data_IF_492270309525
#
_entry.id   IF_492270309525
#
_cell.length_a   1.000
_cell.length_b   1.000
_cell.length_c   1.000
_cell.angle_alpha   90.00
_cell.angle_beta   90.00
_cell.angle_gamma   90.00
#
_symmetry.space_group_name_H-M   'P 1'
#
loop_
_entity.id
_entity.type
_entity.pdbx_description
1 polymer ?
#
# COMPACT_ATOMS: atom_id res chain seq x y z
N UNK A 1 -6.87 -25.58 -12.34
CA UNK A 1 -5.27 -25.78 -11.87
C UNK A 1 -4.66 -26.81 -12.68
N UNK A 2 -5.06 -27.28 -14.10
CA UNK A 2 -4.19 -27.73 -15.39
C UNK A 2 -3.86 -26.72 -15.78
N UNK A 3 -4.53 -25.56 -16.48
CA UNK A 3 -3.88 -24.36 -17.32
C UNK A 3 -3.04 -23.65 -16.39
N UNK A 4 -3.33 -23.59 -14.91
CA UNK A 4 -2.11 -23.04 -14.20
C UNK A 4 -1.05 -23.30 -14.15
N UNK A 5 -0.85 -24.77 -14.19
CA UNK A 5 0.24 -25.52 -14.17
C UNK A 5 0.95 -25.67 -15.68
N UNK A 6 0.23 -25.50 -16.88
CA UNK A 6 0.60 -25.68 -18.38
C UNK A 6 1.49 -24.01 -18.62
N UNK A 7 0.50 -22.79 -17.75
CA UNK A 7 1.13 -21.80 -17.91
C UNK A 7 2.69 -21.83 -17.05
N UNK A 8 2.80 -22.51 -15.81
CA UNK A 8 3.95 -22.37 -15.23
C UNK A 8 4.57 -23.20 -15.75
N UNK A 9 4.60 -24.28 -16.47
CA UNK A 9 5.52 -25.34 -17.03
C UNK A 9 6.02 -24.53 -18.32
N UNK A 10 5.57 -23.86 -19.12
CA UNK A 10 6.00 -22.89 -20.05
C UNK A 10 6.95 -21.63 -19.52
N UNK A 11 6.82 -21.06 -18.28
CA UNK A 11 7.34 -20.31 -17.78
C UNK A 11 8.99 -20.50 -17.38
N UNK A 12 8.63 -21.97 -16.85
CA UNK A 12 9.98 -22.53 -15.88
C UNK A 12 11.05 -22.80 -17.08
N UNK A 13 11.13 -23.33 -18.21
CA UNK A 13 12.10 -23.67 -18.86
C UNK A 13 12.68 -22.73 -20.00
N UNK A 14 13.65 -21.83 -19.50
CA UNK A 14 14.14 -21.16 -20.69
C UNK A 14 15.02 -21.31 -21.75
N UNK A 15 14.56 -21.02 -22.83
CA UNK A 15 15.29 -21.22 -24.14
C UNK A 15 16.31 -21.03 -23.98
N UNK A 16 17.86 -22.11 -24.12
CA UNK A 16 19.12 -21.40 -24.63
C UNK A 16 19.58 -20.88 -25.46
N UNK A 17 19.39 -19.85 -24.96
CA UNK A 17 20.04 -17.97 -26.06
C UNK A 17 21.87 -18.33 -26.39
N UNK A 18 21.92 -18.34 -27.44
CA UNK A 18 23.07 -18.64 -28.16
C UNK A 18 24.03 -17.95 -27.65
N UNK A 19 25.35 -17.86 -26.47
CA UNK A 19 26.33 -17.36 -26.11
C UNK A 19 27.45 -16.01 -27.09
N UNK A 20 26.59 -15.65 -28.10
CA UNK A 20 27.58 -14.91 -29.12
C UNK A 20 26.84 -13.63 -29.27
N UNK A 21 25.53 -13.81 -29.03
CA UNK A 21 24.60 -12.27 -29.24
C UNK A 21 24.94 -11.37 -28.62
N UNK A 22 25.71 -10.14 -28.10
CA UNK A 22 26.19 -9.31 -27.31
C UNK A 22 24.56 -8.63 -26.82
N UNK A 23 24.09 -8.03 -26.14
CA UNK A 23 22.75 -7.91 -25.83
C UNK A 23 22.58 -6.53 -26.58
N UNK A 24 22.20 -6.30 -27.54
CA UNK A 24 21.98 -5.57 -28.46
C UNK A 24 20.73 -5.19 -28.04
N UNK A 25 20.57 -3.62 -27.89
CA UNK A 25 18.95 -3.30 -27.70
C UNK A 25 18.00 -4.08 -28.84
N UNK A 26 16.91 -4.58 -28.05
CA UNK A 26 15.98 -5.05 -29.00
C UNK A 26 14.89 -4.29 -29.04
N UNK A 27 14.76 -3.67 -30.02
CA UNK A 27 13.45 -2.88 -30.48
C UNK A 27 12.10 -3.86 -30.83
N UNK A 28 12.30 -4.79 -30.57
CA UNK A 28 11.07 -5.68 -31.04
C UNK A 28 10.51 -6.04 -29.49
N UNK A 29 11.28 -6.18 -28.45
CA UNK A 29 11.08 -6.35 -27.42
C UNK A 29 10.12 -5.13 -26.57
N UNK A 30 10.43 -4.11 -27.03
CA UNK A 30 10.03 -2.59 -26.92
C UNK A 30 8.50 -2.45 -27.35
N UNK A 31 8.35 -3.04 -28.00
CA UNK A 31 7.02 -3.36 -29.09
C UNK A 31 6.11 -3.95 -28.51
N UNK A 32 6.44 -4.94 -27.93
CA UNK A 32 4.88 -5.74 -26.88
C UNK A 32 4.88 -6.34 -25.97
N UNK A 33 5.81 -4.78 -25.69
CA UNK A 33 5.33 -4.62 -24.05
C UNK A 33 4.32 -3.23 -23.94
N UNK A 34 2.76 -3.87 -23.64
CA UNK A 34 1.54 -2.34 -24.02
C UNK A 34 1.58 -1.28 -22.99
N UNK A 35 2.07 -1.78 -21.65
CA UNK A 35 2.39 -1.10 -20.30
C UNK A 35 3.07 -0.05 -20.14
N UNK A 36 2.53 0.87 -19.77
CA UNK A 36 3.37 2.34 -19.34
C UNK A 36 4.33 1.56 -18.38
N UNK A 37 5.73 1.77 -18.88
CA UNK A 37 7.55 1.55 -17.97
C UNK A 37 7.74 2.99 -17.98
N UNK A 38 9.22 2.82 -17.24
CA UNK A 38 10.18 4.05 -17.51
C UNK A 38 9.61 5.29 -16.33
N UNK A 39 9.96 6.17 -16.88
CA UNK A 39 9.34 7.36 -16.07
C UNK A 39 8.09 7.52 -15.90
N UNK A 40 7.43 6.86 -17.34
CA UNK A 40 5.81 6.85 -17.33
C UNK A 40 5.23 6.01 -16.25
N UNK A 41 5.77 4.59 -16.05
CA UNK A 41 5.13 3.86 -15.01
C UNK A 41 5.26 4.30 -13.91
N UNK A 42 6.85 4.92 -13.75
CA UNK A 42 7.11 5.63 -12.32
C UNK A 42 6.34 6.68 -11.88
N UNK A 43 5.70 7.51 -12.31
CA UNK A 43 5.04 8.61 -12.19
C UNK A 43 3.93 7.97 -11.56
N UNK A 44 3.14 7.16 -12.58
CA UNK A 44 1.73 6.53 -12.31
C UNK A 44 1.93 5.75 -10.75
N UNK A 45 2.62 4.86 -10.65
CA UNK A 45 2.88 4.14 -9.01
C UNK A 45 2.95 5.40 -8.25
N UNK A 46 4.01 6.78 -8.24
CA UNK A 46 4.26 7.52 -7.44
C UNK A 46 2.67 8.20 -6.97
N UNK A 47 2.15 8.88 -8.24
CA UNK A 47 0.61 9.42 -7.88
C UNK A 47 -0.05 8.49 -7.36
N UNK A 48 -0.40 7.25 -7.51
CA UNK A 48 -1.31 5.93 -6.75
C UNK A 48 -1.11 5.99 -5.41
N UNK A 49 0.29 5.61 -5.06
CA UNK A 49 0.85 5.68 -3.48
C UNK A 49 0.26 7.20 -2.69
N UNK A 50 0.75 8.27 -3.71
CA UNK A 50 0.73 9.58 -3.12
C UNK A 50 -0.97 10.23 -2.72
N UNK A 51 -1.97 9.23 -3.83
CA UNK A 51 -2.87 9.14 -3.64
C UNK A 51 -4.35 8.83 -2.33
N UNK A 52 -3.16 7.14 -2.23
CA UNK A 52 -3.57 6.00 -1.21
C UNK A 52 -3.43 6.91 0.46
N UNK A 53 -1.64 7.18 0.23
CA UNK A 53 -1.48 8.17 1.57
C UNK A 53 -2.15 9.40 1.97
N UNK A 54 -2.34 10.28 1.11
CA UNK A 54 -3.54 11.10 1.46
C UNK A 54 -5.00 11.12 1.67
N UNK A 55 -5.58 9.75 1.09
CA UNK A 55 -6.60 9.04 1.43
C UNK A 55 -6.53 8.50 2.80
N UNK A 56 -5.32 7.80 3.40
CA UNK A 56 -5.53 7.37 4.22
C UNK A 56 -5.15 8.31 5.55
N UNK A 57 -4.53 9.70 5.59
CA UNK A 57 -4.25 10.83 6.30
C UNK A 57 -5.95 11.47 6.27
N UNK A 58 -6.81 11.41 5.58
CA UNK A 58 -8.08 12.09 5.25
C UNK A 58 -7.39 13.30 4.83
N UNK A 59 -6.48 13.67 4.03
CA UNK A 59 -6.28 15.00 3.35
C UNK A 59 -6.87 14.48 1.93
N UNK A 60 -6.89 16.27 1.61
CA UNK A 60 -7.05 16.02 -0.39
C UNK A 60 -6.08 15.59 -0.31
N UNK A 61 -6.04 15.14 -1.37
CA UNK A 61 -5.02 14.33 -2.67
C UNK A 61 -3.94 15.80 -3.42
N UNK A 62 -5.13 16.84 -4.00
CA UNK A 62 -4.51 18.03 -4.48
C UNK A 62 -3.63 18.99 -3.69
N UNK A 63 -3.80 19.13 -2.19
CA UNK A 63 -3.72 19.86 -1.46
C UNK A 63 -3.50 19.29 -0.46
N UNK A 64 -2.82 18.41 -0.26
CA UNK A 64 -2.38 17.85 1.14
C UNK A 64 -1.99 18.20 2.75
N UNK A 65 -1.94 19.90 2.72
CA UNK A 65 -1.85 20.28 3.84
C UNK A 65 -3.43 20.97 3.88
N UNK A 66 -4.22 20.57 3.28
CA UNK A 66 -5.81 20.97 3.62
C UNK A 66 -6.60 19.68 4.30
N UNK A 67 -7.05 19.33 5.72
CA UNK A 67 -8.19 18.63 5.91
C UNK A 67 -9.19 18.48 5.35
N UNK A 68 -9.62 17.21 4.83
CA UNK A 68 -11.13 17.27 4.75
C UNK A 68 -11.85 17.78 5.72
N UNK A 69 -12.59 18.69 5.47
CA UNK A 69 -13.29 19.22 6.09
C UNK A 69 -14.81 18.35 6.51
N UNK A 70 -15.08 17.94 7.40
CA UNK A 70 -16.36 17.16 7.62
C UNK A 70 -17.56 17.72 7.00
N UNK A 71 -18.10 16.89 6.22
CA UNK A 71 -18.91 17.18 5.00
C UNK A 71 -20.19 18.00 5.86
N UNK A 72 -20.51 19.60 6.01
CA UNK A 72 -22.01 19.64 6.47
C UNK A 72 -22.88 18.82 6.53
N UNK A 73 -23.69 18.91 7.32
CA UNK A 73 -24.96 17.83 7.25
C UNK A 73 -25.51 17.85 5.69
N UNK A 74 -25.78 16.77 5.12
CA UNK A 74 -26.04 16.50 3.56
C UNK A 74 -27.77 17.28 3.94
N UNK A 75 -27.32 18.39 2.74
CA UNK A 75 -28.77 18.72 2.32
C UNK A 75 -28.93 17.69 1.36
N UNK A 76 -30.52 18.37 0.44
CA UNK A 76 -30.89 16.95 -0.23
C UNK A 76 -29.55 17.12 -1.94
N UNK A 77 -29.82 17.61 -2.18
CA UNK A 77 -28.45 17.97 -3.13
C UNK A 77 -27.70 17.40 -3.02
N UNK A 78 -27.02 16.89 -1.51
CA UNK A 78 -25.82 16.03 -1.52
C UNK A 78 -25.95 15.27 -1.46
N UNK A 79 -26.92 14.45 -1.28
CA UNK A 79 -27.76 13.19 -1.04
C UNK A 79 -28.06 12.72 -2.55
N UNK A 80 -28.31 13.60 -3.75
CA UNK A 80 -28.49 13.47 -4.95
C UNK A 80 -27.01 12.73 -5.14
N UNK A 81 -26.14 13.80 -5.33
CA UNK A 81 -24.45 13.65 -5.65
C UNK A 81 -23.95 12.61 -5.25
N UNK A 82 -24.43 12.18 -3.85
CA UNK A 82 -23.43 10.76 -3.46
C UNK A 82 -24.42 9.59 -3.94
N UNK A 83 -25.78 9.72 -4.23
CA UNK A 83 -26.03 8.89 -5.69
C UNK A 83 -25.28 8.45 -6.65
N UNK A 84 -24.96 9.59 -7.24
CA UNK A 84 -24.50 9.68 -8.77
C UNK A 84 -22.99 9.32 -8.46
N UNK A 85 -22.55 9.91 -7.60
CA UNK A 85 -20.93 9.22 -7.47
C UNK A 85 -20.67 8.09 -6.89
N UNK A 86 -21.56 7.26 -6.30
CA UNK A 86 -21.42 5.57 -5.84
C UNK A 86 -20.80 4.61 -7.18
N UNK A 87 -22.32 5.01 -8.11
CA UNK A 87 -22.09 4.36 -9.22
C UNK A 87 -20.98 4.70 -10.43
N UNK A 88 -20.99 5.46 -10.48
CA UNK A 88 -19.58 6.94 -11.05
C UNK A 88 -18.38 5.64 -10.78
N UNK A 89 -18.06 6.10 -9.35
CA UNK A 89 -17.05 5.45 -9.22
C UNK A 89 -16.73 3.64 -9.19
N UNK A 90 -17.88 2.84 -9.06
CA UNK A 90 -18.34 1.62 -9.38
C UNK A 90 -17.67 1.60 -10.81
N UNK A 91 -18.13 2.21 -11.52
CA UNK A 91 -18.08 2.16 -13.19
C UNK A 91 -16.31 2.51 -13.58
N UNK A 92 -16.12 3.88 -12.86
CA UNK A 92 -14.50 4.38 -13.20
C UNK A 92 -13.54 2.34 -12.55
N UNK A 93 -13.86 2.49 -11.34
CA UNK A 93 -13.10 1.05 -11.12
C UNK A 93 -13.28 -0.06 -11.91
N UNK A 94 -14.60 -0.55 -12.53
CA UNK A 94 -14.87 -1.33 -13.71
C UNK A 94 -13.88 -1.00 -14.64
N UNK A 95 -13.88 0.37 -15.37
CA UNK A 95 -13.19 0.31 -16.44
C UNK A 95 -11.62 0.44 -16.32
N UNK A 96 -11.26 0.97 -15.41
CA UNK A 96 -9.67 0.69 -15.18
C UNK A 96 -9.51 -0.86 -14.81
N UNK A 97 -10.35 -1.86 -14.28
CA UNK A 97 -10.25 -3.20 -13.97
C UNK A 97 -10.02 -3.91 -15.46
N UNK A 98 -11.17 -3.31 -15.98
CA UNK A 98 -11.30 -4.05 -17.74
C UNK A 98 -9.86 -3.59 -18.37
N UNK A 99 -9.43 -2.37 -18.78
CA UNK A 99 -8.23 -2.09 -19.48
C UNK A 99 -7.08 -2.30 -18.85
N UNK A 100 -7.13 -2.69 -17.54
CA UNK A 100 -5.80 -3.14 -17.26
C UNK A 100 -5.94 -4.74 -17.63
N UNK A 101 -6.58 -5.62 -17.27
CA UNK A 101 -6.62 -6.84 -17.72
C UNK A 101 -6.51 -7.27 -18.89
N UNK A 102 -7.12 -6.12 -19.63
CA UNK A 102 -7.00 -6.20 -21.39
C UNK A 102 -5.58 -6.26 -21.72
N UNK A 103 -4.95 -5.28 -21.23
CA UNK A 103 -3.61 -4.57 -21.60
C UNK A 103 -2.59 -5.74 -21.30
N UNK A 104 -2.77 -6.10 -19.93
CA UNK A 104 -2.08 -7.33 -19.43
C UNK A 104 -2.43 -8.57 -20.23
N UNK A 105 -3.43 -9.42 -20.35
CA UNK A 105 -3.48 -10.33 -21.47
C UNK A 105 -3.18 -10.09 -22.62
N UNK A 106 -3.02 -9.00 -23.25
CA UNK A 106 -2.54 -8.79 -25.01
C UNK A 106 -0.73 -8.64 -24.23
N UNK A 107 -0.42 -8.22 -23.38
CA UNK A 107 1.49 -8.25 -22.92
C UNK A 107 1.43 -9.72 -22.68
N UNK A 108 0.78 -10.58 -22.23
CA UNK A 108 1.05 -12.07 -21.81
C UNK A 108 0.68 -12.92 -23.00
N UNK A 109 -0.03 -12.62 -23.94
CA UNK A 109 0.15 -12.98 -25.05
C UNK A 109 1.24 -12.83 -26.28
N UNK A 110 1.46 -11.60 -25.76
CA UNK A 110 1.96 -10.82 -27.03
C UNK A 110 4.06 -10.92 -26.92
N UNK A 111 4.46 -10.92 -25.62
CA UNK A 111 5.21 -11.11 -24.97
C UNK A 111 5.78 -12.51 -25.04
N UNK A 112 7.29 -12.91 -24.46
CA UNK A 112 7.86 -13.88 -24.19
C UNK A 112 8.80 -13.91 -22.52
N UNK A 113 8.92 -15.03 -21.72
CA UNK A 113 9.72 -14.78 -21.23
C UNK A 113 9.35 -13.99 -19.78
N UNK A 114 10.07 -13.10 -19.30
CA UNK A 114 10.17 -12.00 -17.87
C UNK A 114 9.48 -10.92 -18.44
N UNK A 115 8.81 -11.07 -19.24
CA UNK A 115 7.61 -9.69 -19.40
C UNK A 115 6.25 -10.40 -19.32
N UNK A 116 6.42 -11.69 -19.37
CA UNK A 116 5.03 -12.35 -18.96
C UNK A 116 4.53 -12.45 -17.56
N UNK A 117 5.70 -12.73 -17.02
CA UNK A 117 5.56 -12.52 -15.24
C UNK A 117 5.75 -11.16 -14.97
N UNK A 118 6.12 -9.99 -15.49
CA UNK A 118 6.10 -8.50 -15.04
C UNK A 118 4.37 -8.39 -15.33
N UNK A 119 4.19 -8.43 -16.21
CA UNK A 119 2.43 -8.56 -16.59
C UNK A 119 1.71 -9.44 -15.99
N UNK A 120 1.60 -10.48 -15.91
CA UNK A 120 0.90 -11.49 -14.69
C UNK A 120 0.91 -10.45 -13.12
N UNK A 121 1.77 -9.80 -13.01
CA UNK A 121 2.06 -8.95 -11.21
C UNK A 121 1.31 -8.06 -11.77
N UNK A 122 1.08 -7.01 -12.71
CA UNK A 122 0.44 -6.05 -13.11
C UNK A 122 -1.07 -6.11 -13.06
N UNK A 123 -0.95 -7.27 -13.62
CA UNK A 123 -2.59 -8.10 -13.67
C UNK A 123 -2.82 -8.52 -12.01
N UNK A 124 -2.35 -9.07 -11.40
CA UNK A 124 -2.46 -9.26 -9.95
C UNK A 124 -2.64 -7.74 -9.12
N UNK A 125 -1.66 -7.11 -9.34
CA UNK A 125 -2.09 -5.56 -8.78
C UNK A 125 -2.97 -5.09 -9.26
N UNK A 126 -3.62 -4.85 -10.47
CA UNK A 126 -4.96 -4.27 -10.42
C UNK A 126 -6.16 -5.06 -9.68
N UNK A 127 -6.03 -6.40 -10.28
CA UNK A 127 -6.88 -7.16 -8.60
C UNK A 127 -7.04 -6.92 -7.49
N UNK A 128 -5.74 -6.44 -6.88
CA UNK A 128 -5.46 -5.91 -5.94
C UNK A 128 -5.84 -4.35 -5.83
N UNK A 129 -6.03 -3.61 -6.54
CA UNK A 129 -6.39 -2.31 -6.17
C UNK A 129 -7.57 -2.18 -6.46
N UNK A 130 -8.55 -2.76 -7.78
CA UNK A 130 -9.67 -2.22 -7.98
C UNK A 130 -10.74 -3.35 -6.79
N UNK A 131 -10.33 -4.23 -6.02
CA UNK A 131 -10.97 -5.12 -5.07
C UNK A 131 -10.53 -3.89 -3.74
N UNK A 132 -9.52 -3.40 -3.43
CA UNK A 132 -9.70 -2.52 -2.26
C UNK A 132 -10.14 -0.95 -2.54
N UNK A 133 -10.67 -0.66 -3.91
CA UNK A 133 -11.72 0.29 -4.19
C UNK A 133 -13.00 0.10 -3.62
N UNK A 134 -13.61 -1.11 -4.68
CA UNK A 134 -14.63 -1.89 -3.92
C UNK A 134 -15.16 -1.91 -2.59
N UNK A 135 -13.76 -2.43 -1.87
CA UNK A 135 -14.04 -2.19 -0.42
C UNK A 135 -14.10 -1.16 0.40
N UNK A 136 -13.85 0.04 -0.06
CA UNK A 136 -13.99 1.20 0.46
C UNK A 136 -15.15 2.01 0.26
N UNK A 137 -15.79 1.36 -0.63
CA UNK A 137 -17.17 2.01 -1.33
C UNK A 137 -18.39 1.26 -0.89
N UNK A 138 -18.20 -0.17 -0.40
CA UNK A 138 -19.24 -0.71 0.19
C UNK A 138 -19.38 -1.02 1.61
N UNK A 139 -18.15 -1.18 2.69
CA UNK A 139 -18.08 -1.29 3.32
C UNK A 139 -18.08 0.15 4.54
N UNK A 140 -19.23 0.75 4.09
CA UNK A 140 -19.15 2.35 4.90
C UNK A 140 -20.27 1.65 6.38
N UNK A 141 -20.87 0.60 6.80
CA UNK A 141 -21.79 0.70 7.64
C UNK A 141 -22.91 -0.61 7.99
N UNK A 142 -22.60 -1.39 7.24
CA UNK A 142 -23.61 -2.63 7.07
C UNK A 142 -23.05 -3.78 7.12
N UNK A 143 -21.89 -4.61 7.09
CA UNK A 143 -21.26 -5.54 7.19
C UNK A 143 -20.08 -5.59 8.50
N UNK A 144 -20.61 -6.84 9.39
CA UNK A 144 -19.53 -6.80 10.80
C UNK A 144 -18.28 -7.24 10.86
N UNK A 145 -17.82 -7.53 9.18
CA UNK A 145 -16.42 -7.95 9.01
C UNK A 145 -15.47 -7.09 9.28
N UNK A 146 -14.30 -7.42 10.29
CA UNK A 146 -13.28 -6.38 10.85
C UNK A 146 -12.66 -6.08 8.76
N UNK A 147 -12.41 -4.90 8.88
CA UNK A 147 -11.89 -4.46 7.38
C UNK A 147 -10.32 -4.42 7.42
N UNK A 148 -9.64 -5.11 8.79
CA UNK A 148 -8.50 -5.81 8.37
C UNK A 148 -8.54 -7.61 7.79
N UNK A 149 -9.60 -8.24 8.39
CA UNK A 149 -9.79 -9.60 7.57
C UNK A 149 -9.85 -9.15 6.32
N UNK A 150 -10.59 -8.69 5.48
CA UNK A 150 -10.50 -9.02 4.22
C UNK A 150 -9.41 -7.97 3.56
N UNK A 151 -9.16 -7.01 4.00
CA UNK A 151 -7.73 -6.48 3.49
C UNK A 151 -6.48 -7.98 3.52
N UNK A 152 -6.19 -8.66 4.73
CA UNK A 152 -6.08 -9.49 4.83
C UNK A 152 -5.73 -10.36 3.41
N UNK A 153 -7.07 -11.06 3.81
CA UNK A 153 -7.68 -11.71 2.54
C UNK A 153 -7.38 -11.73 1.24
N UNK A 154 -7.38 -10.10 0.64
CA UNK A 154 -6.95 -9.60 -0.55
C UNK A 154 -5.43 -9.69 -0.62
N UNK A 155 -4.41 -9.05 0.74
CA UNK A 155 -3.25 -8.84 0.24
C UNK A 155 -2.60 -10.49 0.57
N UNK A 156 -2.96 -11.03 0.68
CA UNK A 156 -2.60 -12.65 1.12
C UNK A 156 -3.19 -13.19 -0.38
N UNK A 157 -4.32 -12.99 -1.02
CA UNK A 157 -4.47 -13.89 -2.36
C UNK A 157 -4.13 -13.23 -3.58
N UNK A 158 -3.71 -11.77 -3.79
CA UNK A 158 -3.78 -10.87 -4.73
C UNK A 158 -2.09 -10.04 -5.09
N UNK A 159 -1.77 -9.60 -3.65
CA UNK A 159 -0.91 -8.11 -3.61
C UNK A 159 0.38 -9.57 -3.50
N UNK A 160 0.35 -10.58 -1.91
CA UNK A 160 1.39 -11.28 -2.02
C UNK A 160 1.97 -12.66 -3.30
N UNK A 161 0.58 -12.64 -3.67
CA UNK A 161 1.56 -13.66 -5.19
C UNK A 161 1.77 -12.50 -6.47
N UNK A 162 1.33 -11.71 -6.38
CA UNK A 162 1.72 -10.68 -7.52
C UNK A 162 3.79 -10.39 -7.42
N UNK A 163 3.38 -9.62 -5.53
CA UNK A 163 5.10 -9.62 -5.66
C UNK A 163 5.97 -10.38 -5.86
N UNK A 164 5.65 -12.16 -5.47
CA UNK A 164 6.80 -13.08 -5.45
C UNK A 164 6.73 -12.97 -7.32
N UNK A 165 5.71 -13.17 -7.99
CA UNK A 165 5.46 -13.30 -9.75
C UNK A 165 6.60 -12.32 -10.00
N UNK A 166 6.20 -10.54 -9.77
CA UNK A 166 7.30 -9.56 -10.19
C UNK A 166 8.62 -9.46 -9.75
N UNK A 167 9.14 -10.31 -8.36
CA UNK A 167 10.53 -10.11 -8.45
C UNK A 167 11.44 -11.42 -9.03
N UNK A 168 10.47 -12.72 -8.89
CA UNK A 168 10.73 -13.57 -9.93
C UNK A 168 11.04 -12.71 -11.73
N UNK A 169 10.05 -12.43 -12.41
CA UNK A 169 10.55 -11.94 -13.86
C UNK A 169 11.74 -10.43 -13.51
N UNK A 170 11.73 -9.46 -12.63
CA UNK A 170 12.42 -8.77 -12.55
C UNK A 170 13.72 -8.93 -12.40
N UNK A 171 13.98 -10.41 -11.79
CA UNK A 171 15.24 -11.02 -11.33
C UNK A 171 15.93 -11.78 -12.67
N UNK A 172 14.64 -12.57 -13.18
CA UNK A 172 15.13 -13.17 -14.62
C UNK A 172 15.73 -11.52 -15.79
N UNK A 173 14.80 -10.48 -15.85
CA UNK A 173 15.12 -9.54 -16.57
C UNK A 173 16.44 -8.91 -16.30
N UNK A 174 17.01 -8.52 -14.65
CA UNK A 174 18.38 -8.34 -13.99
C UNK A 174 19.18 -8.93 -14.63
N UNK A 175 19.33 -10.20 -14.67
CA UNK A 175 20.35 -11.18 -15.42
C UNK A 175 20.62 -11.44 -16.53
N UNK A 176 19.64 -11.00 -17.45
CA UNK A 176 19.92 -11.06 -19.15
C UNK A 176 20.67 -9.67 -19.45
N UNK A 177 20.36 -8.51 -18.22
CA UNK A 177 20.96 -7.25 -18.68
C UNK A 177 22.19 -6.61 -17.73
N UNK A 178 22.30 -7.62 -17.12
CA UNK A 178 23.61 -6.97 -16.22
C UNK A 178 25.07 -7.04 -16.23
N UNK A 179 25.51 -7.55 -17.08
CA UNK A 179 26.45 -7.70 -17.61
C UNK A 179 26.61 -6.48 -18.87
N UNK A 180 25.52 -6.29 -19.31
CA UNK A 180 25.55 -5.24 -20.83
C UNK A 180 25.22 -3.91 -20.44
N UNK A 181 24.64 -3.95 -19.17
CA UNK A 181 24.12 -2.68 -18.50
C UNK A 181 24.72 -1.56 -17.82
N UNK A 182 25.57 -0.64 -17.64
CA UNK A 182 25.99 0.01 -16.52
C UNK A 182 25.22 1.09 -16.22
N UNK A 183 24.12 1.70 -16.88
CA UNK A 183 22.96 1.85 -16.53
C UNK A 183 21.99 1.51 -15.62
N UNK A 184 22.11 -0.10 -15.51
CA UNK A 184 21.01 -0.52 -15.02
C UNK A 184 22.34 -1.10 -13.21
N UNK A 185 23.26 -1.02 -13.69
CA UNK A 185 23.68 -1.12 -12.40
C UNK A 185 23.92 0.19 -11.35
N UNK A 186 23.68 1.16 -11.96
CA UNK A 186 23.70 2.28 -11.66
C UNK A 186 22.28 2.65 -10.99
N UNK A 187 21.21 1.95 -11.86
CA UNK A 187 19.95 2.40 -11.29
C UNK A 187 19.29 1.00 -10.03
N UNK A 188 19.92 0.22 -10.01
CA UNK A 188 19.75 -1.16 -9.43
C UNK A 188 20.34 -0.40 -8.04
N UNK A 189 21.66 0.21 -7.64
CA UNK A 189 22.52 0.88 -6.69
C UNK A 189 21.71 2.03 -5.80
N UNK A 190 21.07 3.02 -6.86
CA UNK A 190 20.40 3.94 -6.30
C UNK A 190 18.70 3.37 -5.94
N UNK A 191 18.53 2.29 -6.37
CA UNK A 191 16.78 1.72 -4.97
C UNK A 191 17.98 1.20 -4.04
N UNK A 192 18.52 0.40 -4.24
CA UNK A 192 18.95 -0.60 -3.19
C UNK A 192 19.51 0.53 -2.34
N UNK A 193 20.08 1.53 -2.28
CA UNK A 193 20.00 2.68 -1.14
C UNK A 193 19.22 3.09 -0.44
N UNK A 194 18.32 3.71 -1.49
CA UNK A 194 17.00 4.22 -1.29
C UNK A 194 16.13 3.24 0.04
N UNK A 195 16.09 2.76 -0.82
CA UNK A 195 15.55 1.02 0.34
C UNK A 195 15.98 0.53 1.58
N UNK A 196 17.04 0.46 1.53
CA UNK A 196 17.79 0.43 2.62
C UNK A 196 17.96 1.75 3.80
N UNK A 197 17.90 3.02 3.04
CA UNK A 197 17.98 4.08 3.72
C UNK A 197 16.57 4.43 4.42
N UNK A 198 15.57 3.70 3.42
CA UNK A 198 14.16 4.30 4.29
C UNK A 198 13.69 3.59 5.12
N UNK A 199 14.16 2.00 5.17
CA UNK A 199 13.97 1.05 6.52
C UNK A 199 14.80 1.49 7.64
N UNK A 200 16.07 1.70 7.08
CA UNK A 200 16.71 2.33 8.20
C UNK A 200 16.18 3.59 9.03
N UNK A 201 15.72 4.50 8.38
CA UNK A 201 15.02 5.52 9.32
C UNK A 201 13.59 4.86 9.52
N UNK A 202 12.91 3.93 9.15
CA UNK A 202 11.18 3.61 9.64
C UNK A 202 11.68 2.80 10.88
N UNK A 203 12.96 1.57 11.35
CA UNK A 203 13.57 1.37 11.95
C UNK A 203 13.52 2.78 13.46
N UNK A 204 14.57 3.33 13.15
CA UNK A 204 14.93 4.43 13.52
C UNK A 204 13.41 5.22 14.17
N UNK A 205 12.67 6.05 13.35
CA UNK A 205 11.93 6.09 13.60
C UNK A 205 10.75 5.90 14.44
N UNK A 206 10.38 4.03 14.32
CA UNK A 206 10.09 3.55 15.28
C UNK A 206 10.34 2.96 16.63
N UNK A 207 11.78 2.77 16.77
CA UNK A 207 12.41 2.60 17.75
C UNK A 207 12.91 3.77 18.56
N UNK A 208 12.60 4.96 18.40
CA UNK A 208 12.72 6.38 18.93
C UNK A 208 11.26 6.55 19.18
N UNK A 209 10.20 6.04 19.03
CA UNK A 209 8.68 6.57 19.45
C UNK A 209 8.53 5.32 20.36
N UNK A 210 8.84 3.97 20.62
CA UNK A 210 8.65 3.03 21.18
C UNK A 210 9.54 2.65 22.74
N UNK A 211 10.48 3.52 22.42
CA UNK A 211 11.86 3.39 23.57
C UNK A 211 11.05 4.35 24.52
N UNK A 212 10.71 3.73 26.38
CA UNK A 212 10.36 5.12 27.46
C UNK A 212 11.63 5.95 27.37
N UNK A 213 10.59 6.86 27.49
CA UNK A 213 12.32 7.76 28.12
C UNK A 213 12.71 7.54 29.15
N UNK A 214 14.68 7.57 29.34
CA UNK A 214 15.08 7.33 30.29
C UNK A 214 14.94 7.41 31.47
N UNK A 215 14.72 6.53 32.48
CA UNK A 215 14.18 7.33 33.68
C UNK A 215 15.20 8.28 34.37
N UNK A 216 16.30 8.42 33.88
CA UNK A 216 17.47 9.74 34.29
C UNK A 216 16.56 10.95 33.89
N UNK A 217 16.14 11.09 32.36
CA UNK A 217 15.21 11.85 31.91
C UNK A 217 13.63 12.63 33.10
N UNK A 218 13.11 11.50 33.73
CA UNK A 218 12.16 11.39 34.68
C UNK A 218 12.25 12.28 36.05
N UNK A 219 13.72 12.11 36.78
CA UNK A 219 14.06 12.01 37.76
C UNK A 219 14.19 13.52 38.00
N UNK A 220 14.86 14.34 36.40
CA UNK A 220 15.42 15.69 36.43
C UNK A 220 13.87 16.55 36.53
N UNK A 221 12.70 15.85 35.57
CA UNK A 221 11.67 16.53 35.49
C UNK A 221 10.53 17.01 36.46
N UNK A 222 10.52 15.69 37.74
CA UNK A 222 10.07 15.49 38.65
C UNK A 222 10.72 16.40 39.78
N UNK A 223 12.31 15.90 39.98
CA UNK A 223 12.73 17.86 40.51
C UNK A 223 12.01 19.12 40.68
N UNK A 224 12.31 19.40 38.98
CA UNK A 224 11.66 20.66 38.70
C UNK A 224 10.38 20.97 38.97
N UNK A 225 9.34 19.88 38.90
CA UNK A 225 8.12 20.36 39.35
C UNK A 225 7.67 20.27 40.95
N UNK A 226 8.12 19.38 41.32
CA UNK A 226 8.74 19.73 43.19
C UNK A 226 9.10 20.81 43.38
N UNK A 227 9.69 21.22 42.95
CA UNK A 227 10.26 22.79 43.32
C UNK A 227 9.78 23.88 42.96
N UNK A 228 8.90 23.82 41.87
CA UNK A 228 8.39 24.57 41.27
C UNK A 228 6.73 24.78 42.09
N UNK A 229 6.35 23.81 42.91
CA UNK A 229 5.21 23.69 43.50
C UNK A 229 5.29 24.10 45.09
N UNK A 230 6.25 23.87 45.60
CA UNK A 230 6.93 24.14 47.20
C UNK A 230 6.52 26.00 46.99
N UNK A 231 6.07 26.52 45.90
CA UNK A 231 6.32 27.62 45.75
C UNK A 231 4.71 28.75 45.57
N UNK A 232 4.07 27.93 45.37
CA UNK A 232 2.55 28.44 45.23
C UNK A 232 1.63 27.83 46.23
N UNK A 233 1.92 26.45 47.20
CA UNK A 233 1.55 25.68 48.07
C UNK A 233 1.06 26.57 49.39
N UNK A 234 1.31 27.43 49.78
CA UNK A 234 1.17 28.07 50.82
C UNK A 234 0.15 29.22 50.97
N UNK A 235 -0.47 29.29 49.76
CA UNK A 235 -1.64 29.92 49.54
C UNK A 235 -3.26 29.36 48.80
N UNK A 236 -3.50 28.23 49.17
CA UNK A 236 -4.93 28.20 49.73
C UNK A 236 -5.30 26.36 50.12
N UNK A 237 -5.58 26.94 51.30
CA UNK A 237 -6.33 25.59 51.92
C UNK A 237 -7.31 26.05 52.61
N UNK A 238 -8.34 26.14 51.77
CA UNK A 238 -10.23 26.26 52.35
C UNK A 238 -11.02 25.44 51.02
N UNK A 239 -11.84 24.96 51.78
CA UNK A 239 -13.51 24.45 51.66
C UNK A 239 -13.14 23.16 50.18
N UNK A 240 -14.07 22.20 50.75
CA UNK A 240 -15.23 21.33 50.55
C UNK A 240 -15.51 21.38 49.08
N UNK A 241 -15.91 20.16 48.99
CA UNK A 241 -16.16 19.29 49.52
C UNK A 241 -16.93 17.89 48.89
N UNK A 242 -16.97 16.76 49.41
CA UNK A 242 -17.68 15.16 48.50
C UNK A 242 -18.76 15.32 47.92
N UNK A 243 -18.62 14.69 46.85
CA UNK A 243 -19.81 14.41 46.55
C UNK A 243 -19.99 12.70 45.75
N UNK A 244 -20.39 12.50 46.48
CA UNK A 244 -20.61 10.58 46.21
C UNK A 244 -21.77 10.48 45.16
N UNK A 245 -21.37 9.91 44.37
CA UNK A 245 -22.50 9.49 42.94
C UNK A 245 -22.77 7.36 43.14
N UNK A 246 -23.71 7.35 43.40
CA UNK A 246 -24.20 6.34 43.78
C UNK A 246 -23.88 5.04 42.08
N UNK A 247 -24.30 3.80 42.74
CA UNK A 247 -24.21 2.60 41.62
C UNK A 247 -25.67 2.45 40.71
N UNK A 248 -25.40 2.72 39.36
CA UNK A 248 -26.91 2.41 38.36
C UNK A 248 -26.50 0.59 38.14
N UNK A 249 -27.95 0.25 38.18
CA UNK A 249 -27.90 -0.79 37.98
C UNK A 249 -28.50 -1.12 36.79
N UNK A 250 -28.36 -2.58 35.77
CA UNK A 250 -29.73 -2.62 34.61
C UNK A 250 -28.65 -2.65 33.76
N UNK A 251 -29.02 -3.73 32.49
CA UNK A 251 -29.73 -4.41 31.66
C UNK A 251 -28.56 -6.03 31.13
N UNK A 252 -29.22 -6.83 31.35
CA UNK A 252 -28.31 -8.00 30.56
C UNK A 252 -29.95 -8.42 29.48
N UNK A 253 -29.90 -7.81 28.23
CA UNK A 253 -30.73 -8.78 27.11
C UNK A 253 -29.69 -8.77 25.87
N UNK A 254 -29.44 -10.31 25.66
CA UNK A 254 -29.84 -10.42 24.06
C UNK A 254 -28.24 -10.18 23.23
N UNK A 255 -27.48 -10.99 23.08
CA UNK A 255 -26.55 -11.33 21.88
C UNK A 255 -25.32 -12.47 22.48
N UNK A 256 -25.68 -13.35 22.64
CA UNK A 256 -25.14 -14.82 23.11
C UNK A 256 -24.19 -15.93 22.46
N UNK A 257 -24.32 -15.47 20.71
CA UNK A 257 -23.40 -15.92 19.92
C UNK A 257 -22.34 -14.94 19.61
N UNK A 258 -22.78 -13.92 19.18
CA UNK A 258 -21.32 -12.59 18.79
C UNK A 258 -20.89 -12.90 19.90
N UNK A 259 -20.98 -12.55 21.02
CA UNK A 259 -20.39 -12.41 22.21
C UNK A 259 -19.13 -13.05 22.30
N UNK A 260 -19.36 -14.25 21.79
CA UNK A 260 -18.52 -15.19 22.35
C UNK A 260 -17.03 -15.33 21.29
N UNK A 261 -17.26 -14.63 19.78
CA UNK A 261 -16.23 -14.61 19.07
C UNK A 261 -15.35 -12.71 19.84
N UNK A 262 -16.06 -12.20 20.05
CA UNK A 262 -15.67 -10.80 20.56
C UNK A 262 -15.14 -11.03 22.25
N UNK A 263 -15.36 -12.00 23.09
CA UNK A 263 -14.69 -12.54 24.34
C UNK A 263 -13.82 -13.13 23.72
N UNK A 264 -13.09 -13.99 22.73
CA UNK A 264 -12.13 -14.27 22.59
C UNK A 264 -11.42 -13.30 21.73
N UNK A 265 -11.72 -12.42 21.05
CA UNK A 265 -10.92 -11.13 20.41
C UNK A 265 -10.36 -10.45 21.56
N UNK A 266 -11.29 -10.11 22.20
CA UNK A 266 -11.08 -9.28 23.49
C UNK A 266 -9.80 -9.58 24.49
N UNK A 267 -9.69 -11.03 24.95
CA UNK A 267 -8.66 -12.24 25.41
C UNK A 267 -7.17 -11.96 24.65
N UNK A 268 -7.21 -12.14 23.29
CA UNK A 268 -6.45 -11.69 22.72
C UNK A 268 -6.34 -10.45 23.03
N UNK A 269 -6.74 -9.41 22.73
CA UNK A 269 -6.56 -8.03 22.97
C UNK A 269 -6.15 -7.32 24.85
N UNK A 270 -7.11 -8.26 25.54
CA UNK A 270 -6.32 -8.07 26.94
C UNK A 270 -5.26 -9.10 27.82
N UNK A 271 -4.64 -10.53 26.90
CA UNK A 271 -3.34 -10.69 26.67
C UNK A 271 -2.06 -9.81 26.66
N UNK A 272 -2.29 -9.37 25.24
CA UNK A 272 -1.58 -8.20 24.98
C UNK A 272 -1.68 -6.79 25.63
N UNK A 273 -2.62 -6.52 26.58
CA UNK A 273 -2.44 -5.56 27.14
C UNK A 273 -1.59 -5.36 28.59
N UNK A 274 -0.88 -6.45 28.86
CA UNK A 274 0.27 -7.05 30.14
C UNK A 274 1.43 -5.97 29.47
N UNK A 275 2.33 -5.21 29.91
CA UNK A 275 3.46 -4.44 29.40
C UNK A 275 4.92 -5.34 29.31
N UNK A 276 4.02 -6.65 28.82
CA UNK A 276 5.10 -7.99 28.55
C UNK A 276 6.03 -7.25 27.45
N UNK A 277 7.53 -7.53 27.36
CA UNK A 277 8.19 -7.10 26.61
C UNK A 277 8.15 -7.86 25.13
N UNK A 278 7.57 -8.98 25.23
CA UNK A 278 7.26 -9.94 24.30
C UNK A 278 6.06 -8.56 23.25
N UNK A 279 4.97 -8.25 24.51
CA UNK A 279 3.46 -7.47 23.29
C UNK A 279 4.31 -5.91 22.34
N UNK A 280 5.32 -5.76 23.13
CA UNK A 280 6.13 -4.14 22.54
C UNK A 280 6.67 -4.49 21.50
N UNK A 281 8.11 -5.94 21.74
CA UNK A 281 8.25 -6.24 20.44
C UNK A 281 7.71 -6.79 19.38
N UNK A 282 6.66 -7.30 19.66
CA UNK A 282 5.87 -8.01 18.42
C UNK A 282 5.04 -6.95 17.69
N UNK A 283 4.38 -5.63 18.23
CA UNK A 283 4.49 -4.39 18.00
C UNK A 283 4.89 -3.34 17.10
N UNK A 284 6.17 -3.49 17.62
CA UNK A 284 7.41 -2.87 16.89
C UNK A 284 7.51 -3.49 15.68
N UNK A 285 7.91 -5.59 15.78
CA UNK A 285 7.75 -5.99 14.55
C UNK A 285 6.82 -5.99 13.51
N UNK A 286 5.89 -6.48 13.95
CA UNK A 286 4.67 -5.91 12.52
C UNK A 286 4.49 -4.70 12.14
N UNK A 287 4.81 -3.80 13.02
CA UNK A 287 4.99 -2.59 12.15
C UNK A 287 5.94 -1.78 11.10
N UNK A 288 7.42 -2.70 11.87
CA UNK A 288 8.08 -2.46 10.98
C UNK A 288 8.29 -3.89 9.61
N UNK A 289 7.81 -4.45 9.85
CA UNK A 289 7.01 -5.69 8.79
C UNK A 289 6.13 -5.25 7.15
N UNK A 290 5.64 -4.47 8.22
CA UNK A 290 4.54 -4.62 7.51
C UNK A 290 4.78 -3.11 6.94
N UNK A 291 5.33 -1.98 7.05
CA UNK A 291 6.11 -0.71 6.83
C UNK A 291 7.15 -1.18 5.46
N UNK A 292 7.84 -2.07 5.96
CA UNK A 292 9.15 -2.68 4.88
C UNK A 292 8.73 -3.23 3.74
N UNK A 293 7.66 -4.33 4.15
CA UNK A 293 6.66 -4.78 2.91
C UNK A 293 5.97 -3.83 2.01
N UNK A 294 5.18 -3.04 2.50
CA UNK A 294 5.02 -1.58 1.25
C UNK A 294 6.02 -1.30 0.87
N UNK A 295 6.66 -0.82 1.65
CA UNK A 295 8.38 0.02 0.86
C UNK A 295 8.75 -0.74 0.10
N UNK A 296 8.90 -1.83 0.51
CA UNK A 296 9.47 -3.40 -0.74
C UNK A 296 8.62 -3.06 -2.25
N UNK A 297 7.47 -3.04 -2.00
CA UNK A 297 6.18 -3.20 -2.90
C UNK A 297 6.64 -2.11 -3.98
N UNK A 298 6.42 -0.74 -3.36
CA UNK A 298 6.79 0.55 -3.87
C UNK A 298 7.63 1.05 -4.39
N UNK A 299 9.25 0.32 -3.93
CA UNK A 299 10.29 0.63 -4.61
C UNK A 299 10.61 -0.26 -5.89
N UNK A 300 9.61 -1.51 -5.18
CA UNK A 300 9.80 -2.90 -6.46
C UNK A 300 9.04 -2.35 -7.37
N UNK A 301 7.92 -2.02 -7.71
CA UNK A 301 7.24 -1.41 -8.47
C UNK A 301 7.96 -0.66 -9.42
N UNK A 302 8.48 0.60 -8.76
CA UNK A 302 9.19 1.47 -9.38
C UNK A 302 10.62 1.15 -10.18
N UNK A 303 11.56 0.33 -9.34
CA UNK A 303 12.55 -0.54 -10.21
C UNK A 303 12.02 -1.18 -11.01
N UNK A 304 11.09 -1.84 -11.73
CA UNK A 304 10.49 -2.57 -12.05
C UNK A 304 10.35 -1.73 -13.67
N UNK A 305 9.73 -0.88 -13.35
CA UNK A 305 9.21 0.14 -14.27
C UNK A 305 10.49 0.79 -15.14
N UNK A 306 11.80 1.00 -14.14
CA UNK A 306 13.11 1.44 -14.65
C UNK A 306 13.57 0.30 -15.43
N UNK A 307 13.66 -0.68 -14.98
CA UNK A 307 13.79 -1.95 -15.30
C UNK A 307 14.08 -2.24 -16.79
N UNK A 308 12.79 -2.38 -16.91
CA UNK A 308 11.97 -2.58 -18.42
C UNK A 308 12.48 -1.07 -19.28
N UNK A 309 12.28 0.03 -18.44
CA UNK A 309 12.86 1.09 -19.63
C UNK A 309 13.89 0.81 -20.21
N UNK A 310 15.41 0.56 -19.20
CA UNK A 310 16.18 0.14 -19.80
C UNK A 310 16.64 -1.01 -20.83
N UNK A 311 15.77 -2.27 -20.29
CA UNK A 311 16.02 -3.13 -21.19
C UNK A 311 15.16 -2.76 -22.68
N UNK A 312 14.30 -2.40 -22.76
CA UNK A 312 13.77 -1.22 -23.96
C UNK A 312 14.77 0.00 -24.36
N UNK A 313 15.39 0.18 -23.88
CA UNK A 313 16.44 1.43 -24.32
C UNK A 313 15.00 2.38 -24.41
N UNK A 314 14.22 2.61 -23.42
CA UNK A 314 13.14 3.79 -23.57
C UNK A 314 13.01 3.88 -22.42
N UNK A 315 14.07 4.90 -21.90
CA UNK A 315 14.08 5.25 -20.21
C UNK A 315 12.46 6.36 -20.02
N UNK A 316 12.45 6.99 -21.20
CA UNK A 316 11.13 7.50 -21.45
C UNK A 316 9.73 6.64 -20.56
N UNK A 317 9.63 5.42 -21.72
CA UNK A 317 8.53 4.45 -21.35
C UNK A 317 7.46 5.13 -22.14
N UNK A 318 7.32 5.45 -22.84
CA UNK A 318 6.29 5.65 -24.07
C UNK A 318 6.12 4.36 -24.80
N UNK A 319 5.23 3.43 -24.71
CA UNK A 319 4.69 2.41 -25.51
C UNK A 319 4.70 2.72 -26.94
N UNK A 320 5.17 1.43 -27.45
CA UNK A 320 5.14 1.77 -28.93
C UNK A 320 3.80 1.97 -29.82
N UNK A 321 2.87 1.83 -29.09
CA UNK A 321 1.28 1.81 -29.22
C UNK A 321 1.02 3.34 -28.28
N UNK A 322 1.81 4.02 -28.58
CA UNK A 322 1.30 5.22 -27.88
C UNK A 322 -0.53 5.42 -27.01
N UNK A 323 -1.26 5.51 -28.01
CA UNK A 323 -2.90 5.29 -27.55
C UNK A 323 -3.13 4.20 -26.56
N UNK A 324 -2.79 3.01 -26.71
CA UNK A 324 -2.96 2.48 -25.49
C UNK A 324 -2.25 2.71 -24.27
N UNK A 325 -0.77 2.76 -24.22
CA UNK A 325 -0.48 3.29 -23.36
C UNK A 325 -1.08 4.55 -22.42
N UNK A 326 -1.50 5.75 -23.59
CA UNK A 326 -2.65 6.60 -22.88
C UNK A 326 -3.54 6.58 -22.52
N UNK A 327 -4.21 5.53 -22.54
CA UNK A 327 -5.62 4.95 -22.79
C UNK A 327 -5.43 3.72 -21.09
N UNK A 328 -4.64 3.39 -21.16
CA UNK A 328 -4.30 2.65 -19.71
C UNK A 328 -3.74 3.73 -18.82
N UNK A 329 -2.70 4.42 -19.06
CA UNK A 329 -2.71 5.98 -17.91
C UNK A 329 -4.00 6.31 -17.39
N UNK A 330 -4.79 6.70 -18.56
CA UNK A 330 -6.47 7.79 -18.21
C UNK A 330 -6.83 6.59 -17.29
N UNK A 331 -7.20 5.35 -17.96
CA UNK A 331 -8.21 4.54 -16.93
C UNK A 331 -7.58 4.31 -15.64
N UNK A 332 -6.43 4.48 -15.60
CA UNK A 332 -5.63 4.32 -13.76
C UNK A 332 -5.78 5.21 -13.34
N UNK A 333 -5.70 6.68 -13.96
CA UNK A 333 -6.11 7.56 -13.03
C UNK A 333 -7.52 8.24 -13.34
N UNK A 334 -8.25 7.88 -13.86
CA UNK A 334 -9.79 8.25 -13.96
C UNK A 334 -9.68 8.57 -12.59
N UNK A 335 -9.78 7.96 -11.80
CA UNK A 335 -10.89 7.91 -10.53
C UNK A 335 -10.20 9.24 -9.52
N UNK A 336 -8.53 9.10 -10.21
CA UNK A 336 -8.31 10.55 -9.20
C UNK A 336 -8.93 11.68 -9.92
N UNK A 337 -9.17 11.91 -11.22
CA UNK A 337 -10.17 12.80 -11.47
C UNK A 337 -11.24 13.27 -11.25
N UNK A 338 -12.08 11.91 -11.08
CA UNK A 338 -13.08 11.95 -10.33
C UNK A 338 -13.36 12.52 -8.61
N UNK A 339 -12.54 12.34 -7.86
CA UNK A 339 -11.83 12.86 -6.83
C UNK A 339 -11.61 14.22 -6.53
N UNK A 340 -10.73 15.23 -7.75
CA UNK A 340 -11.15 16.40 -6.93
C UNK A 340 -12.32 17.15 -7.39
N UNK A 341 -13.41 16.62 -8.18
CA UNK A 341 -14.61 17.55 -8.13
C UNK A 341 -15.72 17.19 -6.83
N UNK A 342 -14.88 16.29 -5.83
CA UNK A 342 -16.29 15.58 -4.82
C UNK A 342 -15.59 15.73 -3.52
#
# INVERSE_FOLDING_TARGET
MVALREIMERVAFPTIVSPFDTPVSNPALAQCYSIPYGAFGFISHVLTLYTIYCSAIGKKWWMPWDDVKPPPQPGWIRRIFTWLIYPYRAMASCINFAVTVAMSIYTIYGCRDAYRLLAVWKLLQSFFDGASEGMFLYHSDKWGWPKMVFFGVQFFLFFLPGVIVGIIGIKDLAEQYWSSSATLHTVTWVFVGVFSGAVAVVILCVTHKTLPPSKETKDVNQNRISVATTTDSDMKQTGEGSMIKGPDAGNPGHGGAVAGLIKGWKFLESGLDGPSVFNVFFKIFFRVLGLSLILAYVLGTAYADWMVGIAADNIVGVPHESVLGGVYFAAKHVIMVVMLFF
#
